data_IF_112261653585
#
_entry.id   IF_112261653585
#
_cell.length_a   1.000
_cell.length_b   1.000
_cell.length_c   1.000
_cell.angle_alpha   90.00
_cell.angle_beta   90.00
_cell.angle_gamma   90.00
#
_symmetry.space_group_name_H-M   'P 1'
#
loop_
_entity.id
_entity.type
_entity.pdbx_description
1 polymer ?
#
# COMPACT_ATOMS: atom_id res chain seq x y z
N UNK A 1 10.20 -24.38 -7.81
CA UNK A 1 10.79 -26.03 -8.67
C UNK A 1 12.23 -25.50 -8.26
N UNK A 2 13.01 -25.02 -8.16
CA UNK A 2 14.33 -24.54 -7.86
C UNK A 2 15.01 -25.27 -6.42
N UNK A 3 14.31 -24.51 -5.23
CA UNK A 3 14.47 -25.42 -4.48
C UNK A 3 14.39 -26.59 -3.91
N UNK A 4 13.37 -27.11 -4.74
CA UNK A 4 12.69 -28.55 -4.83
C UNK A 4 13.69 -29.45 -5.34
N UNK A 5 14.45 -29.05 -6.30
CA UNK A 5 15.23 -29.60 -6.97
C UNK A 5 17.02 -29.92 -6.13
N UNK A 6 17.04 -28.63 -5.28
CA UNK A 6 17.95 -28.20 -4.30
C UNK A 6 18.22 -29.25 -3.55
N UNK A 7 17.26 -29.27 -2.47
CA UNK A 7 16.85 -30.15 -1.16
C UNK A 7 16.30 -31.52 -1.78
N UNK A 8 16.24 -31.95 -3.05
CA UNK A 8 15.97 -33.23 -3.07
C UNK A 8 17.52 -34.16 -2.69
N UNK A 9 18.78 -33.24 -3.98
CA UNK A 9 20.23 -33.53 -3.54
C UNK A 9 20.79 -33.32 -2.29
N UNK A 10 20.58 -32.33 -1.24
CA UNK A 10 21.09 -31.84 0.06
C UNK A 10 20.40 -33.43 0.47
N UNK A 11 19.04 -33.67 0.85
CA UNK A 11 18.73 -35.51 1.30
C UNK A 11 19.19 -36.43 1.25
N UNK A 12 19.69 -36.36 -0.19
CA UNK A 12 20.72 -37.22 -0.21
C UNK A 12 22.22 -37.47 0.22
N UNK A 13 22.79 -36.11 0.95
CA UNK A 13 24.49 -36.63 1.80
C UNK A 13 24.08 -36.44 2.69
N UNK A 14 25.66 -37.38 3.39
CA UNK A 14 25.55 -37.10 4.89
C UNK A 14 24.53 -36.76 5.90
N UNK A 15 24.03 -37.13 7.18
CA UNK A 15 23.49 -36.07 7.68
C UNK A 15 24.76 -34.94 8.13
N UNK A 16 25.99 -35.38 8.32
CA UNK A 16 26.94 -34.47 8.83
C UNK A 16 26.80 -33.39 7.84
N UNK A 17 26.99 -33.21 7.11
CA UNK A 17 26.46 -32.38 5.47
C UNK A 17 25.42 -31.30 5.38
N UNK A 18 24.40 -31.93 5.58
CA UNK A 18 23.04 -31.44 5.78
C UNK A 18 23.00 -29.75 6.43
N UNK A 19 23.37 -29.73 7.22
CA UNK A 19 23.32 -28.07 7.58
C UNK A 19 24.34 -27.43 7.22
N UNK A 20 25.60 -27.76 6.95
CA UNK A 20 26.11 -26.92 5.92
C UNK A 20 25.62 -26.48 4.69
N UNK A 21 25.41 -27.37 4.22
CA UNK A 21 24.68 -26.87 2.70
C UNK A 21 23.28 -26.59 2.65
N UNK A 22 22.31 -27.05 3.34
CA UNK A 22 21.12 -25.97 4.17
C UNK A 22 21.60 -24.46 4.29
N UNK A 23 22.46 -24.41 5.14
CA UNK A 23 23.26 -22.84 5.33
C UNK A 23 23.36 -21.91 4.20
N UNK A 24 24.37 -22.69 3.41
CA UNK A 24 24.93 -22.28 2.14
C UNK A 24 23.62 -21.75 0.89
N UNK A 25 22.55 -22.53 0.97
CA UNK A 25 21.53 -22.57 0.00
C UNK A 25 20.58 -21.40 0.81
N UNK A 26 20.25 -21.61 1.65
CA UNK A 26 19.23 -20.59 2.25
C UNK A 26 19.90 -19.17 2.49
N UNK A 27 20.99 -19.14 2.55
CA UNK A 27 22.14 -17.73 2.99
C UNK A 27 22.35 -17.36 1.84
N UNK A 28 22.63 -18.13 0.41
CA UNK A 28 22.90 -17.69 -0.69
C UNK A 28 21.76 -16.86 -1.67
N UNK A 29 20.68 -17.60 -1.18
CA UNK A 29 19.50 -17.18 -2.16
C UNK A 29 18.70 -16.29 -1.30
N UNK A 30 18.86 -15.92 -0.02
CA UNK A 30 18.86 -14.52 0.72
C UNK A 30 19.10 -13.27 -0.15
N UNK A 31 20.60 -13.43 -0.14
CA UNK A 31 21.95 -12.65 -0.46
C UNK A 31 21.14 -12.36 -1.85
N UNK A 32 21.05 -13.11 -2.58
CA UNK A 32 20.57 -12.97 -4.28
C UNK A 32 19.18 -12.20 -4.40
N UNK A 33 17.89 -12.65 -3.40
CA UNK A 33 16.77 -12.25 -3.44
C UNK A 33 16.80 -10.73 -2.50
N UNK A 34 17.59 -10.48 -1.73
CA UNK A 34 17.99 -9.25 -1.31
C UNK A 34 18.40 -8.01 -2.18
N UNK A 35 19.57 -8.39 -2.69
CA UNK A 35 20.23 -7.64 -3.82
C UNK A 35 19.13 -7.44 -5.13
N UNK A 36 18.73 -8.34 -5.85
CA UNK A 36 17.42 -8.09 -6.38
C UNK A 36 16.55 -7.50 -6.48
N UNK A 37 15.75 -7.59 -4.91
CA UNK A 37 14.85 -6.25 -4.44
C UNK A 37 15.17 -4.91 -4.28
N UNK A 38 16.92 -4.66 -4.17
CA UNK A 38 17.14 -3.66 -4.30
C UNK A 38 17.52 -3.13 -5.65
N UNK A 39 17.64 -3.93 -6.80
CA UNK A 39 18.14 -3.14 -7.56
C UNK A 39 16.14 -3.21 -8.64
N UNK A 40 15.36 -3.41 -8.05
CA UNK A 40 14.22 -3.11 -8.34
C UNK A 40 13.44 -1.57 -7.61
N UNK A 41 13.87 -1.61 -6.45
CA UNK A 41 13.79 -0.24 -6.12
C UNK A 41 14.46 1.15 -6.65
N UNK A 42 13.58 2.23 -5.93
CA UNK A 42 14.32 3.99 -7.26
C UNK A 42 15.51 4.17 -7.17
N UNK A 43 16.20 4.71 -7.87
CA UNK A 43 17.55 5.45 -7.79
C UNK A 43 18.18 5.88 -6.45
N UNK A 44 17.29 6.47 -5.78
CA UNK A 44 17.37 7.20 -5.14
C UNK A 44 17.97 5.82 -3.54
N UNK A 45 16.97 5.10 -3.29
CA UNK A 45 17.76 4.09 -2.32
C UNK A 45 19.07 3.35 -2.75
N UNK A 46 19.03 2.80 -4.24
CA UNK A 46 19.97 2.33 -4.44
C UNK A 46 21.52 3.08 -4.47
N UNK A 47 21.22 4.28 -4.30
CA UNK A 47 22.77 5.28 -4.37
C UNK A 47 23.41 5.40 -2.98
N UNK A 48 22.04 5.49 -2.49
CA UNK A 48 22.81 6.17 -0.58
C UNK A 48 23.93 5.42 0.16
N UNK A 49 23.05 3.90 1.35
CA UNK A 49 24.01 3.30 1.88
C UNK A 49 23.33 2.11 2.48
N UNK A 50 23.60 1.05 2.88
CA UNK A 50 23.40 0.04 3.28
C UNK A 50 22.15 0.30 4.09
N UNK A 51 22.16 0.99 5.51
CA UNK A 51 21.35 1.26 6.05
C UNK A 51 19.90 1.78 5.35
N UNK A 52 20.43 2.88 4.60
CA UNK A 52 19.00 2.81 3.27
C UNK A 52 18.22 2.07 2.99
N UNK A 53 18.96 1.07 2.31
CA UNK A 53 18.77 -0.30 1.69
C UNK A 53 17.97 -1.04 2.46
N UNK A 54 18.19 -0.97 3.90
CA UNK A 54 18.05 -1.84 4.98
C UNK A 54 16.02 -1.21 5.25
N UNK A 55 15.99 -0.12 5.52
CA UNK A 55 15.16 0.47 5.61
C UNK A 55 13.94 0.50 4.93
N UNK A 56 14.62 0.53 2.93
CA UNK A 56 14.23 0.15 2.17
C UNK A 56 13.25 -1.42 2.03
N UNK A 57 13.40 -2.17 2.95
CA UNK A 57 13.34 -3.73 2.81
C UNK A 57 12.03 -3.85 3.90
N UNK A 58 11.98 -2.34 4.32
CA UNK A 58 10.22 -2.59 5.46
C UNK A 58 9.30 -2.33 4.86
N UNK A 59 9.38 -1.91 3.16
CA UNK A 59 8.35 -1.51 2.36
C UNK A 59 7.73 -3.11 1.88
N UNK A 60 8.87 -3.91 1.58
CA UNK A 60 8.58 -5.50 1.24
C UNK A 60 8.00 -6.04 2.33
N UNK A 61 8.50 -5.97 3.73
CA UNK A 61 8.22 -7.05 4.91
C UNK A 61 6.85 -6.60 5.29
N UNK A 62 6.36 -5.19 4.74
CA UNK A 62 5.03 -4.66 5.44
C UNK A 62 4.11 -5.09 4.28
N UNK A 63 4.69 -5.48 3.24
CA UNK A 63 3.58 -5.50 2.18
C UNK A 63 2.75 -6.63 2.35
N UNK A 64 1.82 -7.10 1.34
CA UNK A 64 1.39 -8.48 1.20
C UNK A 64 0.78 -8.26 0.14
N UNK A 65 0.68 -9.06 -0.81
CA UNK A 65 -0.46 -9.02 -2.04
C UNK A 65 -1.59 -9.85 -0.82
N UNK A 66 -2.93 -9.37 -1.36
CA UNK A 66 -4.30 -9.60 -1.18
C UNK A 66 -5.23 -9.75 -2.04
N UNK A 67 -5.99 -11.30 -2.60
CA UNK A 67 -6.96 -10.64 -3.17
C UNK A 67 -8.11 -9.82 -3.41
N UNK A 68 -8.42 -8.98 -4.53
CA UNK A 68 -9.00 -7.57 -4.28
C UNK A 68 -10.50 -8.39 -5.11
N UNK A 69 -11.32 -8.85 -4.88
CA UNK A 69 -12.71 -9.37 -5.39
C UNK A 69 -13.87 -8.21 -5.37
N UNK A 70 -13.89 -6.96 -6.80
CA UNK A 70 -14.80 -6.61 -7.05
C UNK A 70 -16.17 -7.19 -7.60
N UNK A 71 -16.88 -6.67 -8.15
CA UNK A 71 -18.35 -7.38 -8.44
C UNK A 71 -17.84 -7.62 -9.89
N UNK A 72 -17.27 -7.02 -10.69
CA UNK A 72 -16.65 -7.68 -11.79
C UNK A 72 -15.86 -8.30 -12.09
N UNK A 73 -14.60 -8.40 -11.10
CA UNK A 73 -13.14 -8.74 -11.43
C UNK A 73 -12.55 -8.76 -10.21
N UNK A 74 -11.84 -10.53 -10.24
CA UNK A 74 -10.52 -10.38 -9.06
C UNK A 74 -9.39 -9.47 -9.30
N UNK A 75 -9.24 -9.01 -8.22
CA UNK A 75 -7.51 -7.50 -8.68
C UNK A 75 -6.40 -8.18 -7.39
N UNK A 76 -5.72 -8.37 -7.93
CA UNK A 76 -4.48 -8.44 -6.45
C UNK A 76 -4.40 -7.10 -6.20
N UNK A 77 -4.23 -6.90 -4.42
CA UNK A 77 -4.16 -5.78 -4.43
C UNK A 77 -3.42 -5.69 -3.52
N UNK A 78 -2.01 -4.68 -3.27
CA UNK A 78 -0.96 -4.75 -2.14
C UNK A 78 -2.29 -4.15 -0.62
N UNK A 79 -1.58 -5.01 0.56
CA UNK A 79 -1.86 -4.52 1.64
C UNK A 79 -1.10 -4.40 2.68
N UNK A 80 -0.54 -2.64 3.17
CA UNK A 80 0.19 -2.40 4.41
C UNK A 80 -0.20 -3.00 5.48
N UNK A 81 0.57 -3.48 5.98
CA UNK A 81 0.83 -3.75 7.35
C UNK A 81 1.12 -2.32 8.47
N UNK A 82 0.27 -2.20 9.47
CA UNK A 82 0.83 -1.18 10.39
C UNK A 82 2.36 -1.47 11.41
N UNK A 83 2.34 -2.37 11.25
CA UNK A 83 3.69 -3.38 11.94
C UNK A 83 3.34 -4.75 12.69
N UNK A 84 4.76 -5.54 12.54
CA UNK A 84 5.17 -6.82 13.34
C UNK A 84 4.85 -7.16 14.89
N UNK A 85 4.42 -8.19 15.02
CA UNK A 85 3.47 -9.04 14.58
C UNK A 85 1.97 -8.70 14.70
N UNK A 86 1.59 -7.87 15.61
CA UNK A 86 -0.04 -7.45 16.22
C UNK A 86 -0.73 -6.86 15.05
N UNK A 87 -0.07 -6.54 14.12
CA UNK A 87 -0.87 -5.59 12.88
C UNK A 87 -0.64 -5.88 11.79
N UNK A 88 -0.12 -7.17 11.51
CA UNK A 88 0.12 -8.08 10.70
C UNK A 88 -0.87 -8.37 9.38
N UNK A 89 -1.98 -9.26 10.53
CA UNK A 89 -3.00 -9.96 10.03
C UNK A 89 -4.48 -9.45 10.27
N UNK A 90 -5.73 -9.78 9.64
CA UNK A 90 -6.70 -9.13 9.88
C UNK A 90 -6.96 -8.41 9.85
N UNK A 91 -8.57 -7.69 10.68
CA UNK A 91 -9.08 -6.51 10.53
C UNK A 91 -8.07 -5.55 11.22
N UNK A 92 -7.00 -6.07 11.59
CA UNK A 92 -6.33 -5.26 12.63
C UNK A 92 -4.61 -4.48 11.69
N UNK A 93 -4.66 -4.89 10.48
CA UNK A 93 -3.75 -4.92 9.29
C UNK A 93 -3.91 -3.70 9.02
N UNK A 94 -4.56 -3.08 8.50
CA UNK A 94 -4.28 -1.49 8.04
C UNK A 94 -5.06 -0.40 9.00
N UNK A 95 -4.42 0.69 8.79
CA UNK A 95 -4.75 1.91 9.76
C UNK A 95 -4.21 2.91 9.43
N UNK A 96 -5.28 3.95 8.47
CA UNK A 96 -5.26 4.80 7.89
C UNK A 96 -4.41 6.09 7.75
N UNK A 97 -4.07 6.32 9.26
CA UNK A 97 -3.02 7.34 9.94
C UNK A 97 -1.70 6.35 9.87
N UNK A 98 -1.41 5.73 10.09
CA UNK A 98 -0.12 4.82 9.82
C UNK A 98 0.08 4.42 8.62
N UNK A 99 -0.64 4.26 7.67
CA UNK A 99 -0.74 4.08 5.89
C UNK A 99 -0.29 5.84 5.42
N UNK A 100 -1.15 6.50 5.93
CA UNK A 100 -0.79 7.98 5.48
C UNK A 100 0.69 8.23 5.82
N UNK A 101 1.19 7.77 7.07
CA UNK A 101 2.58 8.82 7.42
C UNK A 101 3.64 7.51 6.57
N UNK A 102 3.51 6.33 6.45
CA UNK A 102 4.41 5.70 5.52
C UNK A 102 4.47 5.89 4.75
N UNK A 103 3.34 5.54 3.67
CA UNK A 103 3.11 5.67 2.29
C UNK A 103 4.54 6.64 1.45
N UNK A 104 4.81 7.56 2.03
CA UNK A 104 6.10 8.68 1.28
C UNK A 104 7.30 7.57 1.26
N UNK A 105 7.53 7.18 2.72
CA UNK A 105 8.41 6.56 2.63
C UNK A 105 8.95 5.12 2.80
N UNK A 106 7.46 4.23 2.30
CA UNK A 106 7.86 2.84 1.86
C UNK A 106 7.30 2.80 0.53
N UNK A 107 6.98 3.60 -0.08
CA UNK A 107 6.13 2.79 -1.56
C UNK A 107 6.79 4.33 -2.24
N UNK A 108 6.35 5.46 -2.17
CA UNK A 108 6.60 6.91 -3.05
C UNK A 108 8.40 6.90 -2.79
N UNK A 109 9.10 7.02 -1.47
CA UNK A 109 10.81 6.84 -2.16
C UNK A 109 11.32 5.63 -2.79
N UNK A 110 10.75 4.43 -2.11
CA UNK A 110 11.28 2.82 -3.19
C UNK A 110 11.11 2.90 -4.16
N UNK A 111 9.58 3.91 -5.05
CA UNK A 111 9.44 3.63 -6.15
C UNK A 111 8.27 3.01 -7.01
N UNK A 112 7.19 2.49 -5.51
CA UNK A 112 6.60 1.29 -5.60
C UNK A 112 5.14 2.16 -5.96
N UNK A 113 4.41 2.90 -6.81
CA UNK A 113 3.93 3.59 -6.94
C UNK A 113 2.38 3.30 -7.39
N UNK A 114 2.52 1.64 -7.82
CA UNK A 114 1.19 0.69 -8.16
C UNK A 114 0.82 0.31 -6.31
N UNK A 115 1.72 0.19 -5.73
CA UNK A 115 1.02 0.00 -4.44
C UNK A 115 0.98 0.93 -3.43
N UNK A 116 1.38 2.33 -3.54
CA UNK A 116 0.46 3.52 -2.96
C UNK A 116 -0.81 3.68 -3.42
N UNK A 117 -1.37 3.26 -4.48
CA UNK A 117 -2.34 3.27 -5.24
C UNK A 117 -3.56 2.77 -4.33
N UNK A 118 -3.54 1.53 -3.85
CA UNK A 118 -4.57 0.51 -3.22
C UNK A 118 -4.75 0.69 -1.83
N UNK A 119 -3.50 1.33 -0.91
CA UNK A 119 -3.84 1.58 0.57
C UNK A 119 -4.14 2.26 0.77
N UNK A 120 -4.60 3.44 0.68
CA UNK A 120 -4.75 4.73 0.78
C UNK A 120 -6.56 4.99 0.99
N UNK A 121 -7.26 4.23 2.33
CA UNK A 121 -8.86 4.18 2.19
C UNK A 121 -9.03 5.58 2.93
N UNK A 122 -8.40 5.71 4.38
CA UNK A 122 -8.75 7.13 5.28
C UNK A 122 -7.35 7.51 5.45
N UNK A 123 -6.92 7.39 4.63
CA UNK A 123 -5.17 8.16 4.37
C UNK A 123 -5.69 9.26 3.68
N UNK A 124 -6.59 9.80 3.39
CA UNK A 124 -7.04 11.02 2.05
C UNK A 124 -7.80 12.36 3.21
N UNK A 125 -8.02 11.78 4.35
CA UNK A 125 -8.71 12.55 5.37
C UNK A 125 -7.15 12.98 6.32
N UNK A 126 -6.45 12.38 6.62
CA UNK A 126 -5.08 12.77 7.32
C UNK A 126 -4.59 13.51 6.19
N UNK A 127 -4.31 13.22 4.93
CA UNK A 127 -4.00 14.10 3.61
C UNK A 127 -4.28 14.97 3.93
N UNK A 128 -5.37 15.26 3.91
CA UNK A 128 -6.93 16.96 4.00
C UNK A 128 -6.09 17.56 5.37
N UNK A 129 -6.15 16.75 6.35
CA UNK A 129 -5.54 17.50 7.86
C UNK A 129 -4.22 17.82 7.76
N UNK A 130 -3.41 17.67 7.01
CA UNK A 130 -2.28 17.69 7.40
C UNK A 130 -1.78 19.28 6.10
N UNK A 131 -2.46 18.75 4.78
CA UNK A 131 -2.06 20.06 4.11
C UNK A 131 -3.04 21.33 4.85
N UNK A 132 -3.83 21.26 5.38
CA UNK A 132 -4.83 22.55 6.00
C UNK A 132 -3.59 22.76 7.35
N UNK A 133 -3.09 21.40 8.04
CA UNK A 133 -2.17 22.64 9.09
C UNK A 133 -0.68 22.96 8.58
N UNK A 134 -0.36 22.43 7.55
CA UNK A 134 0.68 23.58 6.79
C UNK A 134 0.35 24.81 5.90
N UNK A 135 -0.93 24.89 5.54
CA UNK A 135 -1.48 26.31 5.39
C UNK A 135 -1.84 27.13 6.40
N UNK A 136 -1.39 26.88 7.56
CA UNK A 136 -1.72 27.89 8.86
C UNK A 136 -0.56 27.61 9.22
N UNK A 137 0.80 26.87 9.71
CA UNK A 137 1.54 27.14 10.24
C UNK A 137 3.01 27.92 9.15
N UNK A 138 2.73 27.64 8.26
CA UNK A 138 3.66 28.30 6.58
C UNK A 138 3.62 29.15 6.85
N UNK A 139 4.25 30.45 6.91
CA UNK A 139 4.03 31.83 6.22
C UNK A 139 3.78 31.76 4.82
N UNK A 140 2.61 32.48 4.28
CA UNK A 140 1.99 32.24 3.30
C UNK A 140 2.02 31.00 2.74
N UNK A 141 1.42 29.71 3.17
CA UNK A 141 1.50 28.29 3.12
C UNK A 141 0.34 28.15 2.36
N UNK A 142 -0.70 29.09 2.00
CA UNK A 142 -1.94 28.73 1.32
C UNK A 142 -1.25 28.65 -0.83
N UNK A 143 -0.50 29.61 -0.51
CA UNK A 143 0.43 29.26 -2.42
C UNK A 143 0.22 27.32 -2.78
N UNK A 144 0.61 26.88 -1.74
CA UNK A 144 0.99 25.30 -2.23
C UNK A 144 -0.38 24.95 -2.42
N UNK A 145 -1.31 25.55 -2.22
CA UNK A 145 -2.85 25.00 -3.16
C UNK A 145 -2.94 25.12 -4.54
N UNK A 146 -1.84 26.11 -5.09
CA UNK A 146 -1.53 26.17 -6.62
C UNK A 146 -0.66 25.30 -7.07
N UNK A 147 0.17 24.97 -6.10
CA UNK A 147 1.33 24.11 -6.97
C UNK A 147 0.74 22.85 -8.06
N UNK A 148 1.59 22.79 -9.05
CA UNK A 148 1.00 21.04 -9.62
C UNK A 148 1.61 19.74 -9.03
N UNK A 149 0.34 19.30 -9.09
CA UNK A 149 0.64 17.83 -8.93
C UNK A 149 0.48 16.86 -10.01
N UNK A 150 1.18 15.95 -10.50
CA UNK A 150 1.43 14.59 -11.34
C UNK A 150 0.49 13.76 -11.17
N UNK A 151 -0.75 13.85 -11.52
CA UNK A 151 -1.83 12.82 -11.79
C UNK A 151 -1.14 11.79 -12.46
N UNK A 152 -0.22 10.79 -11.74
CA UNK A 152 -0.21 9.20 -12.26
C UNK A 152 -0.96 8.64 -12.75
N UNK A 153 -2.09 8.43 -12.50
CA UNK A 153 -3.51 7.97 -12.58
C UNK A 153 -4.88 8.72 -13.10
N UNK A 154 -4.65 9.21 -14.32
CA UNK A 154 -5.93 10.07 -14.51
C UNK A 154 -7.05 9.68 -14.28
N UNK A 155 -7.38 8.18 -14.78
CA UNK A 155 -8.95 7.63 -14.25
C UNK A 155 -8.34 6.35 -13.63
N UNK A 156 -9.66 6.03 -12.95
CA UNK A 156 -9.79 4.94 -12.26
C UNK A 156 -8.86 3.41 -13.07
N UNK A 157 -9.33 3.74 -14.32
CA UNK A 157 -8.53 2.20 -14.98
C UNK A 157 -7.39 2.21 -16.16
N UNK A 158 -7.14 3.71 -15.99
CA UNK A 158 -5.86 4.09 -16.31
C UNK A 158 -4.59 3.69 -16.06
N UNK A 159 -3.57 2.76 -16.86
CA UNK A 159 -2.11 2.76 -16.52
C UNK A 159 -1.54 3.88 -15.89
N UNK A 160 -0.23 3.72 -15.40
CA UNK A 160 0.53 4.40 -14.37
C UNK A 160 1.58 5.32 -15.83
N UNK A 161 1.06 6.85 -15.39
CA UNK A 161 1.87 7.80 -16.35
C UNK A 161 2.85 8.17 -15.85
N UNK A 162 3.68 8.96 -16.52
CA UNK A 162 4.80 9.51 -16.53
C UNK A 162 4.64 10.72 -15.68
N UNK A 163 5.03 11.29 -14.69
CA UNK A 163 5.17 12.39 -14.07
C UNK A 163 5.13 13.81 -15.04
N UNK A 164 4.49 14.26 -15.07
CA UNK A 164 4.44 15.85 -16.06
C UNK A 164 3.23 15.53 -17.22
N UNK A 165 2.58 14.60 -17.30
CA UNK A 165 1.79 13.95 -18.32
C UNK A 165 0.52 14.60 -17.98
N UNK A 166 -0.10 14.69 -16.71
CA UNK A 166 -1.36 15.01 -16.51
C UNK A 166 -1.07 15.19 -14.89
N UNK A 167 -0.99 16.78 -15.33
CA UNK A 167 -0.72 17.67 -13.87
C UNK A 167 -2.16 18.66 -14.04
N UNK A 168 -2.29 18.69 -12.70
CA UNK A 168 -3.33 19.41 -11.92
C UNK A 168 -3.21 19.88 -10.89
N UNK A 169 -3.91 21.05 -10.45
CA UNK A 169 -3.44 22.01 -9.33
C UNK A 169 -3.63 21.54 -7.90
N UNK A 170 -3.21 21.39 -6.84
CA UNK A 170 -3.36 20.63 -5.53
C UNK A 170 -4.74 20.91 -5.26
N UNK A 171 -5.20 22.20 -5.55
CA UNK A 171 -6.53 22.46 -5.00
C UNK A 171 -7.53 21.88 -5.70
N UNK A 172 -7.66 21.76 -6.68
CA UNK A 172 -8.09 21.04 -7.66
C UNK A 172 -8.19 19.03 -7.54
N UNK A 173 -7.45 18.53 -6.75
CA UNK A 173 -7.30 17.67 -6.21
C UNK A 173 -7.96 17.09 -5.11
N UNK A 174 -7.74 18.28 -4.37
CA UNK A 174 -8.72 18.59 -2.95
C UNK A 174 -10.06 18.68 -3.28
N UNK A 175 -10.31 19.13 -4.13
CA UNK A 175 -11.85 19.42 -4.53
C UNK A 175 -12.54 18.15 -4.90
N UNK A 176 -11.75 17.66 -6.07
CA UNK A 176 -12.15 16.23 -6.23
C UNK A 176 -12.29 15.31 -5.18
N UNK A 177 -11.76 14.62 -4.50
CA UNK A 177 -11.54 14.02 -3.29
C UNK A 177 -12.66 14.16 -2.38
N UNK A 178 -12.87 15.83 -2.09
CA UNK A 178 -14.13 15.78 -1.29
C UNK A 178 -15.61 15.90 -2.42
N UNK A 179 -15.69 15.91 -3.30
CA UNK A 179 -16.15 16.02 -4.17
C UNK A 179 -17.46 14.53 -4.21
N UNK A 180 -15.94 13.59 -4.15
CA UNK A 180 -15.95 11.77 -4.84
C UNK A 180 -16.47 11.83 -3.14
N UNK A 181 -16.28 12.45 -1.27
CA UNK A 181 -17.08 11.94 -0.65
C UNK A 181 -18.44 12.11 -0.22
N UNK A 182 -18.90 13.39 -1.09
CA UNK A 182 -19.85 13.88 -1.14
C UNK A 182 -21.06 13.27 -2.10
N UNK A 183 -20.43 12.78 -3.19
CA UNK A 183 -21.39 12.10 -4.18
C UNK A 183 -21.69 10.27 -3.88
N UNK A 184 -20.86 10.05 -2.48
CA UNK A 184 -20.70 8.59 -1.56
C UNK A 184 -20.61 7.73 -2.78
N UNK A 185 -20.06 6.44 -2.22
CA UNK A 185 -19.48 5.57 -3.06
C UNK A 185 -20.19 3.94 -2.34
N UNK A 186 -20.50 3.33 -3.44
CA UNK A 186 -20.76 1.95 -2.83
C UNK A 186 -20.11 0.87 -3.01
N UNK A 187 -19.75 -0.02 -2.42
CA UNK A 187 -18.77 -1.21 -3.01
C UNK A 187 -18.86 -2.56 -2.06
N UNK A 188 -18.24 -3.44 -2.30
CA UNK A 188 -18.17 -4.59 -1.38
C UNK A 188 -16.83 -5.38 -1.20
N UNK A 189 -16.77 -5.53 0.17
CA UNK A 189 -15.57 -5.75 0.82
C UNK A 189 -15.24 -6.66 0.15
N UNK A 190 -14.12 -6.97 -0.40
CA UNK A 190 -13.01 -8.16 -1.32
C UNK A 190 -13.11 -9.38 -0.43
N UNK A 191 -13.44 -10.41 -1.10
CA UNK A 191 -13.52 -12.02 -0.08
C UNK A 191 -14.27 -12.16 0.58
N UNK A 192 -15.78 -11.59 1.09
CA UNK A 192 -16.85 -11.72 1.13
C UNK A 192 -16.75 -13.13 1.24
N UNK A 193 -17.16 -13.73 2.59
CA UNK A 193 -17.29 -14.57 3.23
C UNK A 193 -16.49 -15.09 4.39
N UNK A 194 -17.27 -16.55 4.81
CA UNK A 194 -16.44 -16.59 6.05
C UNK A 194 -14.91 -16.79 6.53
N UNK A 195 -14.22 -16.62 5.05
CA UNK A 195 -12.60 -16.78 5.10
C UNK A 195 -12.07 -15.76 5.59
N UNK A 196 -12.91 -14.35 5.09
CA UNK A 196 -12.78 -12.79 5.35
C UNK A 196 -12.72 -12.43 6.69
N UNK A 197 -14.20 -12.52 7.40
CA UNK A 197 -14.65 -12.69 8.13
C UNK A 197 -15.64 -13.61 8.68
N UNK A 198 -15.45 -14.78 9.52
CA UNK A 198 -16.26 -15.81 10.53
C UNK A 198 -17.46 -15.16 10.86
N UNK A 199 -17.69 -14.55 11.55
CA UNK A 199 -19.15 -13.42 12.02
C UNK A 199 -19.64 -12.75 11.06
N UNK A 200 -19.13 -12.23 10.11
CA UNK A 200 -19.89 -10.83 9.26
C UNK A 200 -20.74 -11.83 8.46
N UNK A 201 -21.98 -10.99 8.43
CA UNK A 201 -23.12 -11.71 7.24
C UNK A 201 -22.95 -11.19 6.05
N UNK A 202 -23.32 -11.53 5.30
CA UNK A 202 -23.34 -11.00 3.81
C UNK A 202 -23.71 -10.09 3.47
N UNK A 203 -24.42 -9.59 3.73
CA UNK A 203 -24.91 -7.81 3.89
C UNK A 203 -23.40 -6.74 4.43
N UNK A 204 -22.93 -7.49 5.11
CA UNK A 204 -22.27 -7.00 5.82
C UNK A 204 -20.62 -6.49 5.05
N UNK A 205 -20.45 -7.25 4.27
CA UNK A 205 -19.56 -7.03 2.83
C UNK A 205 -20.08 -6.03 2.21
N UNK A 206 -21.47 -5.40 2.14
CA UNK A 206 -21.20 -4.40 1.44
C UNK A 206 -21.31 -3.12 1.74
N UNK A 207 -19.95 -2.18 1.92
CA UNK A 207 -19.93 -0.81 2.07
C UNK A 207 -20.68 0.19 1.49
N UNK A 208 -20.64 1.22 2.31
CA UNK A 208 -21.56 2.52 1.66
C UNK A 208 -20.66 3.91 2.29
N UNK A 209 -19.50 4.42 1.65
CA UNK A 209 -18.87 5.65 2.01
C UNK A 209 -19.52 6.68 1.93
N UNK A 210 -19.86 7.71 3.00
CA UNK A 210 -20.31 8.98 2.17
C UNK A 210 -20.36 10.27 3.21
N UNK A 211 -21.04 11.40 2.81
CA UNK A 211 -21.36 12.66 3.67
C UNK A 211 -22.82 12.65 4.15
N UNK A 212 -23.27 12.63 5.15
CA UNK A 212 -24.67 12.26 5.65
C UNK A 212 -24.86 13.81 5.44
N UNK A 213 -26.19 14.07 4.37
CA UNK A 213 -26.55 15.48 3.67
C UNK A 213 -27.89 16.50 4.89
N UNK A 214 -27.86 15.58 5.92
CA UNK A 214 -28.32 16.22 7.05
C UNK A 214 -27.69 16.56 7.95
N UNK A 215 -26.42 16.48 8.21
CA UNK A 215 -25.59 15.95 9.96
C UNK A 215 -24.41 17.01 9.05
N UNK A 216 -23.91 16.73 8.02
CA UNK A 216 -23.05 16.66 6.90
C UNK A 216 -21.23 15.76 7.39
N UNK A 217 -21.93 15.03 8.70
CA UNK A 217 -20.75 14.06 8.99
C UNK A 217 -20.60 13.03 7.70
N UNK A 218 -18.83 12.42 7.90
CA UNK A 218 -18.69 11.31 7.12
C UNK A 218 -19.30 10.32 7.95
N UNK A 219 -19.90 9.42 7.04
CA UNK A 219 -20.04 7.85 7.15
C UNK A 219 -19.79 6.97 6.66
N UNK A 220 -19.17 5.48 7.19
CA UNK A 220 -18.31 4.52 6.39
C UNK A 220 -18.39 3.45 6.78
N UNK A 221 -18.78 2.59 6.19
CA UNK A 221 -18.88 0.99 6.92
C UNK A 221 -20.14 0.28 6.32
N UNK A 222 -20.62 -0.70 7.01
CA UNK A 222 -21.91 -1.56 6.85
C UNK A 222 -22.47 -1.39 8.58
N UNK A 223 -23.61 -1.50 8.14
CA UNK A 223 -24.41 -1.90 9.53
C UNK A 223 -24.35 -3.36 10.20
#
# INVERSE_FOLDING_TARGET
DWYGNAFVYIGSLSHLMIPCYFDLIMCGSYEILLEHSYSLMSQFIRQLSRFVDELGQLSIQLTKETDEHTFEHVQQCPSLAAGFPHFYGGIWRNWGRDTFISLHGLFLLTGRYEEARYNARDAVWWWLYSTSNYTHIVPDGHDILSDKVSRLYPTHDSPAQSAGIHDQSLYDVIHEALLRHVQSLKFRERGAGHSLDLVMNDEGFNNEIGIDQRTGFAYGGNR
#
